data_IF_873077790651
#
_entry.id   IF_873077790651
#
_cell.length_a   1.000
_cell.length_b   1.000
_cell.length_c   1.000
_cell.angle_alpha   90.00
_cell.angle_beta   90.00
_cell.angle_gamma   90.00
#
_symmetry.space_group_name_H-M   'P 1'
#
loop_
_entity.id
_entity.type
_entity.pdbx_description
1 polymer ?
#
# COMPACT_ATOMS: atom_id res chain seq x y z
N UNK A 1 60.44 -11.91 -36.86
CA UNK A 1 59.79 -11.75 -38.03
C UNK A 1 58.39 -11.40 -38.03
N UNK A 2 57.75 -9.64 -37.69
CA UNK A 2 56.95 -9.13 -37.68
C UNK A 2 56.33 -9.35 -38.58
N UNK A 3 55.06 -9.50 -39.11
CA UNK A 3 54.20 -9.37 -40.48
C UNK A 3 53.31 -8.16 -39.71
N UNK A 4 53.22 -7.29 -40.95
CA UNK A 4 52.45 -5.82 -41.02
C UNK A 4 50.62 -6.06 -40.92
N UNK A 5 50.68 -5.40 -39.97
CA UNK A 5 48.67 -5.21 -40.66
C UNK A 5 48.66 -4.08 -41.60
N UNK A 6 47.41 -4.80 -42.29
CA UNK A 6 47.41 -4.03 -43.67
C UNK A 6 46.00 -2.61 -42.99
N UNK A 7 46.36 -1.77 -43.64
CA UNK A 7 45.98 -0.50 -43.14
C UNK A 7 44.45 -0.30 -43.68
N UNK A 8 43.52 -0.16 -42.74
CA UNK A 8 42.50 -0.18 -43.17
C UNK A 8 41.84 1.34 -43.88
N UNK A 9 40.95 0.86 -44.83
CA UNK A 9 40.09 2.22 -46.04
C UNK A 9 39.43 2.93 -45.14
N UNK A 10 39.11 4.45 -45.06
CA UNK A 10 37.92 4.65 -44.31
C UNK A 10 36.54 4.48 -44.61
N UNK A 11 36.29 4.63 -43.63
CA UNK A 11 34.87 4.32 -44.29
C UNK A 11 33.94 5.86 -44.68
N UNK A 12 33.52 5.95 -45.30
CA UNK A 12 32.75 7.20 -46.26
C UNK A 12 31.70 7.72 -44.70
N UNK A 13 31.74 8.80 -44.56
CA UNK A 13 31.21 9.67 -43.60
C UNK A 13 29.47 9.73 -44.30
N UNK A 14 29.26 9.90 -43.32
CA UNK A 14 27.35 9.70 -43.34
C UNK A 14 26.87 11.08 -43.38
N UNK A 15 25.91 11.09 -44.42
CA UNK A 15 25.51 12.41 -44.95
C UNK A 15 24.40 13.09 -43.70
N UNK A 16 24.62 14.25 -43.79
CA UNK A 16 23.70 14.56 -42.95
C UNK A 16 21.88 15.14 -43.39
N UNK A 17 21.16 14.86 -42.56
CA UNK A 17 19.89 14.53 -42.87
C UNK A 17 19.63 15.76 -43.35
N UNK A 18 18.51 15.61 -44.82
CA UNK A 18 18.10 16.82 -45.56
C UNK A 18 16.83 17.41 -44.59
N UNK A 19 17.11 18.66 -43.85
CA UNK A 19 15.99 19.26 -43.20
C UNK A 19 14.62 19.81 -43.72
N UNK A 20 13.88 18.57 -43.89
CA UNK A 20 12.47 18.70 -44.58
C UNK A 20 11.47 19.04 -43.18
N UNK A 21 10.60 20.13 -43.29
CA UNK A 21 10.15 20.05 -41.77
C UNK A 21 9.03 18.64 -41.54
N UNK A 22 8.89 18.59 -40.68
CA UNK A 22 7.89 17.41 -40.80
C UNK A 22 6.59 17.93 -41.29
N UNK A 23 5.48 16.91 -41.82
CA UNK A 23 4.24 17.52 -42.15
C UNK A 23 3.41 17.78 -41.05
N UNK A 24 2.83 19.07 -40.81
CA UNK A 24 1.96 19.63 -40.23
C UNK A 24 0.89 18.68 -39.80
N UNK A 25 0.52 18.19 -38.61
CA UNK A 25 -0.39 17.23 -37.82
C UNK A 25 -1.56 18.27 -37.88
N UNK A 26 -2.56 17.27 -38.43
CA UNK A 26 -4.34 17.79 -38.83
C UNK A 26 -4.90 18.68 -37.72
N UNK A 27 -5.24 19.91 -37.60
CA UNK A 27 -5.25 20.35 -36.97
C UNK A 27 -6.82 20.00 -36.12
N UNK A 28 -7.35 20.07 -35.08
CA UNK A 28 -8.67 19.42 -34.30
C UNK A 28 -9.46 20.31 -34.93
N UNK A 29 -10.81 19.89 -35.57
CA UNK A 29 -11.93 20.93 -35.77
C UNK A 29 -12.20 21.42 -34.95
N UNK A 30 -12.43 22.91 -35.02
CA UNK A 30 -13.05 24.01 -33.98
C UNK A 30 -14.75 23.07 -33.52
N UNK A 31 -15.21 22.97 -32.31
CA UNK A 31 -16.14 22.31 -31.98
C UNK A 31 -17.18 23.40 -32.59
N UNK A 32 -17.96 22.92 -33.65
CA UNK A 32 -19.32 23.68 -34.07
C UNK A 32 -19.93 24.15 -32.90
N UNK A 33 -20.56 25.45 -33.07
CA UNK A 33 -21.50 25.43 -31.82
C UNK A 33 -22.74 25.13 -31.85
N UNK A 34 -23.21 24.27 -32.60
CA UNK A 34 -24.59 23.17 -33.03
C UNK A 34 -24.62 21.87 -33.12
N UNK A 35 -23.43 21.29 -33.12
CA UNK A 35 -23.48 20.05 -32.19
C UNK A 35 -24.39 19.30 -31.38
N UNK A 36 -25.35 18.82 -31.82
CA UNK A 36 -26.28 18.19 -30.34
C UNK A 36 -25.04 17.46 -29.51
N UNK A 37 -25.24 17.61 -28.00
CA UNK A 37 -24.44 17.27 -27.02
C UNK A 37 -25.01 16.13 -27.06
N UNK A 38 -24.52 14.82 -26.89
CA UNK A 38 -24.93 13.32 -26.33
C UNK A 38 -26.02 13.70 -25.22
N UNK A 39 -27.06 13.86 -25.19
CA UNK A 39 -27.60 13.41 -23.64
C UNK A 39 -27.25 11.71 -23.20
N UNK A 40 -26.12 12.65 -22.35
CA UNK A 40 -26.17 11.21 -20.93
C UNK A 40 -27.44 11.45 -20.25
N UNK A 41 -28.09 11.01 -19.98
CA UNK A 41 -28.93 10.61 -18.32
C UNK A 41 -28.25 11.16 -17.71
N UNK A 42 -28.44 12.72 -16.96
CA UNK A 42 -28.29 13.06 -15.82
C UNK A 42 -27.61 11.52 -14.82
N UNK A 43 -26.56 11.25 -14.65
CA UNK A 43 -26.30 10.01 -13.74
C UNK A 43 -27.00 10.80 -12.63
N UNK A 44 -27.95 9.74 -12.22
CA UNK A 44 -28.84 9.69 -10.99
C UNK A 44 -28.02 9.64 -9.87
N UNK A 45 -27.41 10.79 -9.41
CA UNK A 45 -26.71 10.84 -7.78
C UNK A 45 -28.32 9.87 -7.38
N UNK A 46 -28.43 9.32 -7.24
CA UNK A 46 -29.44 8.79 -5.54
C UNK A 46 -29.08 9.19 -4.86
N UNK A 47 -29.53 10.66 -4.61
CA UNK A 47 -29.60 11.58 -3.23
C UNK A 47 -30.83 10.51 -2.52
N UNK A 48 -31.40 9.29 -2.70
CA UNK A 48 -31.84 8.55 -1.70
C UNK A 48 -30.88 9.08 0.26
N UNK A 49 -32.58 10.37 0.29
CA UNK A 49 -32.35 10.71 2.02
C UNK A 49 -32.48 9.08 2.82
N UNK A 50 -31.89 8.56 2.14
CA UNK A 50 -31.75 7.45 3.45
C UNK A 50 -31.31 7.57 5.08
N UNK A 51 -31.86 7.81 5.54
CA UNK A 51 -31.12 7.54 7.53
C UNK A 51 -29.62 6.98 7.32
N UNK A 52 -28.73 7.52 7.87
CA UNK A 52 -27.40 7.09 7.58
C UNK A 52 -27.30 5.58 8.09
N UNK A 53 -26.86 4.45 7.18
CA UNK A 53 -27.31 3.18 7.36
C UNK A 53 -26.26 2.77 9.19
N UNK A 54 -27.26 1.86 9.72
CA UNK A 54 -26.69 1.94 10.95
C UNK A 54 -25.43 0.76 10.71
N UNK A 55 -24.66 1.29 11.48
CA UNK A 55 -22.99 0.75 11.67
C UNK A 55 -23.45 -0.78 11.55
N UNK A 56 -22.17 -1.44 10.99
CA UNK A 56 -22.68 -3.09 10.46
C UNK A 56 -22.54 -3.82 11.86
N UNK A 57 -23.19 -4.60 12.39
CA UNK A 57 -22.83 -5.40 13.58
C UNK A 57 -21.59 -5.75 13.99
N UNK A 58 -20.63 -6.07 14.95
CA UNK A 58 -19.17 -6.43 15.30
C UNK A 58 -18.97 -7.64 14.39
N UNK A 59 -19.25 -8.75 14.01
CA UNK A 59 -18.97 -10.05 13.47
C UNK A 59 -18.75 -9.60 12.36
N UNK A 60 -19.21 -8.83 11.77
CA UNK A 60 -19.36 -8.16 10.24
C UNK A 60 -18.20 -7.66 10.05
N UNK A 61 -17.53 -6.71 11.12
CA UNK A 61 -16.82 -6.10 10.85
C UNK A 61 -15.46 -6.87 11.46
N UNK A 62 -15.56 -7.54 12.22
CA UNK A 62 -14.55 -8.44 12.53
C UNK A 62 -13.82 -9.51 11.41
N UNK A 63 -15.04 -10.15 10.70
CA UNK A 63 -14.71 -10.77 9.48
C UNK A 63 -13.66 -9.58 8.54
N UNK A 64 -14.83 -9.02 7.87
CA UNK A 64 -14.21 -7.87 7.03
C UNK A 64 -12.72 -7.59 6.98
N UNK A 65 -12.47 -7.22 8.87
CA UNK A 65 -10.66 -7.17 9.13
C UNK A 65 -9.93 -8.91 8.88
N UNK A 66 -10.77 -9.31 9.17
CA UNK A 66 -9.87 -11.21 8.68
C UNK A 66 -9.49 -11.28 7.73
N UNK A 67 -10.46 -11.12 6.58
CA UNK A 67 -10.63 -11.50 5.35
C UNK A 67 -9.47 -10.34 4.68
N UNK A 68 -9.90 -9.14 4.96
CA UNK A 68 -8.82 -7.70 4.25
C UNK A 68 -7.50 -7.96 4.48
N UNK A 69 -7.11 -8.71 5.73
CA UNK A 69 -5.62 -8.93 5.79
C UNK A 69 -5.27 -9.79 5.02
N UNK A 70 -6.06 -10.45 5.15
CA UNK A 70 -5.46 -12.42 4.89
C UNK A 70 -5.38 -12.11 3.42
N UNK A 71 -5.84 -11.45 2.51
CA UNK A 71 -6.21 -11.01 1.37
C UNK A 71 -5.13 -10.06 0.77
N UNK A 72 -4.53 -9.54 1.98
CA UNK A 72 -3.46 -8.15 1.53
C UNK A 72 -2.25 -9.01 1.67
N UNK A 73 -2.24 -10.15 2.76
CA UNK A 73 -1.10 -10.62 3.43
C UNK A 73 -0.74 -11.94 1.60
N UNK A 74 -1.80 -12.86 1.50
CA UNK A 74 -1.71 -12.92 0.19
C UNK A 74 -0.84 -12.24 -0.92
N UNK A 75 -1.58 -11.01 -1.41
CA UNK A 75 -1.02 -10.71 -2.25
C UNK A 75 0.54 -10.35 -1.92
N UNK A 76 0.92 -9.82 -1.02
CA UNK A 76 2.25 -9.19 -0.97
C UNK A 76 3.67 -10.08 -0.48
N UNK A 77 2.76 -11.78 -0.09
CA UNK A 77 3.24 -12.85 -0.32
C UNK A 77 3.65 -13.51 -1.81
N UNK A 78 2.26 -13.60 -1.66
CA UNK A 78 2.15 -14.47 -3.64
C UNK A 78 2.71 -13.60 -4.47
N UNK A 79 2.80 -12.27 -4.56
CA UNK A 79 3.34 -11.72 -5.71
C UNK A 79 4.52 -11.79 -5.39
N UNK A 80 5.30 -11.95 -4.58
CA UNK A 80 6.30 -11.99 -4.40
C UNK A 80 7.18 -13.75 -5.10
N UNK A 81 6.39 -14.79 -4.53
CA UNK A 81 6.84 -15.57 -5.45
C UNK A 81 6.50 -15.44 -6.89
N UNK A 82 5.32 -14.84 -7.29
CA UNK A 82 5.43 -14.69 -8.61
C UNK A 82 6.40 -13.92 -8.96
N UNK A 83 6.66 -12.81 -8.87
CA UNK A 83 7.92 -12.18 -8.93
C UNK A 83 9.45 -13.21 -8.74
N UNK A 84 9.61 -14.08 -7.86
CA UNK A 84 10.62 -14.82 -8.72
C UNK A 84 10.45 -15.77 -9.11
N UNK A 85 9.71 -16.18 -9.66
CA UNK A 85 9.91 -17.49 -10.49
C UNK A 85 9.74 -16.84 -12.17
N UNK A 86 9.50 -15.39 -11.95
CA UNK A 86 9.10 -14.57 -13.45
C UNK A 86 10.71 -13.85 -13.57
N UNK A 87 11.57 -13.54 -12.58
CA UNK A 87 12.43 -12.91 -12.92
C UNK A 87 13.97 -13.09 -11.62
N UNK A 88 15.20 -12.69 -12.35
CA UNK A 88 16.02 -12.88 -11.05
C UNK A 88 16.37 -11.35 -10.74
N UNK A 89 15.80 -10.38 -11.47
CA UNK A 89 16.51 -9.01 -11.11
C UNK A 89 15.80 -8.42 -10.25
N UNK A 90 16.58 -8.29 -8.95
CA UNK A 90 16.41 -7.92 -7.77
C UNK A 90 15.57 -6.67 -7.58
N UNK A 91 15.47 -5.91 -8.39
CA UNK A 91 14.91 -4.19 -8.76
C UNK A 91 13.66 -4.83 -9.19
N UNK A 92 13.08 -5.57 -10.30
CA UNK A 92 12.09 -5.74 -10.81
C UNK A 92 10.79 -6.60 -9.95
N UNK A 93 11.63 -7.50 -9.29
CA UNK A 93 11.03 -8.08 -8.56
C UNK A 93 10.11 -7.26 -6.99
N UNK A 94 11.14 -6.21 -6.96
CA UNK A 94 10.63 -5.10 -6.06
C UNK A 94 9.66 -4.84 -6.18
N UNK A 95 10.08 -3.95 -7.48
CA UNK A 95 8.97 -3.15 -8.19
C UNK A 95 7.00 -3.61 -8.51
N UNK A 96 7.52 -5.24 -9.04
CA UNK A 96 6.35 -5.87 -9.59
C UNK A 96 5.48 -6.19 -7.86
N UNK A 97 6.54 -6.64 -6.43
CA UNK A 97 5.35 -7.01 -5.42
C UNK A 97 5.10 -5.47 -4.80
N UNK A 98 5.83 -4.87 -4.62
CA UNK A 98 5.30 -3.08 -4.07
C UNK A 98 4.01 -2.60 -5.22
N UNK A 99 4.36 -2.98 -6.36
CA UNK A 99 2.88 -2.23 -7.37
C UNK A 99 1.63 -2.97 -6.83
N UNK A 100 1.66 -4.24 -6.83
CA UNK A 100 0.70 -5.34 -6.28
C UNK A 100 0.34 -5.38 -5.14
N UNK A 101 1.40 -4.80 -3.87
CA UNK A 101 0.66 -4.87 -2.62
C UNK A 101 0.24 -3.00 -2.19
N UNK A 102 0.27 -2.13 -3.27
CA UNK A 102 -0.14 -0.91 -3.25
C UNK A 102 -1.30 -0.77 -4.03
N UNK A 103 -1.74 -1.73 -4.73
CA UNK A 103 -3.10 -1.93 -5.68
C UNK A 103 -4.04 -2.79 -4.56
N UNK A 104 -3.66 -3.86 -4.07
CA UNK A 104 -4.27 -4.20 -3.28
C UNK A 104 -4.68 -3.73 -2.69
N UNK A 105 -3.92 -2.82 -1.70
CA UNK A 105 -4.29 -2.28 0.05
C UNK A 105 -5.28 -0.99 -0.41
N UNK A 106 -4.88 -0.48 -1.72
CA UNK A 106 -6.53 1.15 -2.34
C UNK A 106 -7.70 0.29 -2.43
N UNK A 107 -7.87 -1.55 -3.55
CA UNK A 107 -8.64 -1.94 -3.52
C UNK A 107 -9.49 -2.19 -2.46
N UNK A 108 -8.48 -3.23 -1.20
CA UNK A 108 -8.87 -3.86 -0.15
C UNK A 108 -9.67 -2.64 1.13
N UNK A 109 -9.32 -1.16 0.97
CA UNK A 109 -9.18 -0.22 1.91
C UNK A 109 -10.65 0.38 1.56
N UNK A 110 -11.04 0.67 0.07
CA UNK A 110 -11.94 0.80 -0.76
C UNK A 110 -13.54 -0.15 -0.59
N UNK A 111 -12.81 -1.53 -0.22
CA UNK A 111 -13.95 -2.12 -0.39
C UNK A 111 -14.28 -2.40 0.85
N UNK A 112 -13.62 -2.23 1.79
CA UNK A 112 -13.93 -2.80 3.33
C UNK A 112 -14.03 -1.86 4.16
N UNK A 113 -13.89 -0.51 3.71
CA UNK A 113 -13.95 1.08 4.48
C UNK A 113 -15.20 1.18 4.95
N UNK A 114 -16.86 0.52 4.11
CA UNK A 114 -17.75 0.80 4.40
C UNK A 114 -18.25 -0.03 5.65
N UNK A 115 -17.57 -1.15 5.73
CA UNK A 115 -17.70 -2.29 6.86
C UNK A 115 -17.34 -2.47 8.12
N UNK A 116 -16.07 -2.09 7.71
CA UNK A 116 -14.89 -2.08 9.23
C UNK A 116 -13.94 -1.08 9.33
N UNK A 117 -13.97 -0.08 8.34
CA UNK A 117 -12.73 0.93 8.36
C UNK A 117 -12.00 0.90 7.51
N UNK A 118 -11.71 -0.53 7.25
CA UNK A 118 -10.92 -1.37 5.93
C UNK A 118 -9.74 -1.14 6.99
N UNK A 119 -9.31 -0.94 8.23
CA UNK A 119 -7.72 -1.03 8.74
C UNK A 119 -6.89 -1.76 7.98
N UNK A 120 -7.18 -2.94 8.23
CA UNK A 120 -6.34 -4.02 7.65
C UNK A 120 -4.41 -4.25 8.74
N UNK A 121 -4.51 -3.45 9.83
CA UNK A 121 -3.37 -2.92 10.43
C UNK A 121 -3.86 -3.05 11.71
N UNK A 122 -3.08 -3.44 12.66
CA UNK A 122 -3.21 -3.62 14.24
C UNK A 122 -3.00 -2.05 14.39
N UNK A 123 -1.83 -0.93 13.79
CA UNK A 123 -1.42 0.18 14.50
C UNK A 123 -2.43 1.12 13.39
N UNK A 124 -2.81 0.90 12.46
CA UNK A 124 -3.93 1.69 12.30
C UNK A 124 -5.21 1.59 12.66
N UNK A 125 -5.66 0.64 13.27
CA UNK A 125 -6.66 0.52 14.51
C UNK A 125 -5.90 1.24 15.78
N UNK A 126 -5.50 0.92 16.20
CA UNK A 126 -4.82 1.83 17.12
C UNK A 126 -4.81 3.19 17.03
N UNK A 127 -4.51 3.50 16.14
CA UNK A 127 -4.63 5.08 16.07
C UNK A 127 -5.89 5.77 15.58
N UNK A 128 -7.03 4.98 14.93
CA UNK A 128 -8.51 4.96 15.14
C UNK A 128 -9.19 5.19 16.27
N UNK A 129 -8.66 4.49 17.48
CA UNK A 129 -9.22 4.29 18.65
C UNK A 129 -9.04 5.22 19.69
N UNK A 130 -7.09 5.72 19.37
CA UNK A 130 -6.74 6.56 20.10
C UNK A 130 -7.42 8.26 19.76
N UNK A 131 -7.58 8.60 18.51
CA UNK A 131 -7.96 9.55 17.75
C UNK A 131 -9.88 9.80 17.90
N UNK A 132 -10.64 8.66 18.32
CA UNK A 132 -12.11 8.86 18.15
C UNK A 132 -12.23 8.50 19.65
N UNK A 133 -11.29 7.91 20.73
CA UNK A 133 -11.97 7.98 22.10
C UNK A 133 -12.72 9.41 22.99
N UNK A 134 -13.46 8.68 23.47
CA UNK A 134 -14.31 9.81 24.11
C UNK A 134 -15.19 10.66 22.87
N UNK A 135 -15.05 9.95 21.58
CA UNK A 135 -16.36 10.36 20.65
C UNK A 135 -17.38 9.35 20.82
N UNK A 136 -18.59 9.86 20.45
CA UNK A 136 -19.82 8.47 20.09
C UNK A 136 -19.32 7.28 19.11
N UNK A 137 -18.86 8.36 17.90
CA UNK A 137 -18.35 7.21 16.63
C UNK A 137 -17.19 7.04 17.05
N UNK A 138 -16.33 6.61 18.39
CA UNK A 138 -14.99 6.35 18.53
C UNK A 138 -15.22 4.73 18.54
N UNK A 139 -14.08 3.76 17.84
CA UNK A 139 -13.95 2.72 18.20
C UNK A 139 -13.75 1.93 19.64
N UNK A 140 -14.66 0.90 19.81
CA UNK A 140 -14.50 0.62 21.46
C UNK A 140 -13.02 -0.08 21.82
N UNK A 141 -12.59 0.04 23.00
CA UNK A 141 -11.04 -0.58 22.86
C UNK A 141 -11.43 -2.35 22.75
N UNK A 142 -12.45 -2.87 22.69
CA UNK A 142 -12.72 -3.99 23.23
C UNK A 142 -12.76 -4.76 21.59
N UNK A 143 -12.94 -3.75 20.54
CA UNK A 143 -13.62 -3.85 19.08
C UNK A 143 -12.31 -3.66 18.87
N UNK A 144 -10.79 -2.73 18.94
CA UNK A 144 -10.00 -2.68 18.55
C UNK A 144 -8.94 -3.63 18.59
N UNK A 145 -8.83 -4.23 19.87
CA UNK A 145 -8.28 -5.41 20.16
C UNK A 145 -8.98 -6.64 19.51
N UNK A 146 -10.20 -6.85 18.96
CA UNK A 146 -11.05 -8.15 18.49
C UNK A 146 -10.18 -7.76 17.09
N UNK A 147 -10.19 -6.26 16.48
CA UNK A 147 -9.62 -6.05 14.91
C UNK A 147 -7.97 -6.65 15.09
N UNK A 148 -7.27 -6.13 15.89
CA UNK A 148 -5.85 -6.48 15.89
C UNK A 148 -5.75 -8.20 15.64
N UNK A 149 -6.56 -9.17 16.72
CA UNK A 149 -6.45 -10.45 16.83
C UNK A 149 -7.19 -10.78 15.01
N UNK A 150 -7.92 -10.53 14.51
CA UNK A 150 -8.65 -10.82 13.21
C UNK A 150 -7.89 -10.38 12.18
N UNK A 151 -7.29 -9.06 12.50
CA UNK A 151 -5.46 -8.88 11.29
C UNK A 151 -4.63 -9.64 11.39
N UNK A 152 -4.05 -9.98 12.34
CA UNK A 152 -3.13 -11.08 12.81
C UNK A 152 -3.74 -12.48 12.38
N UNK A 153 -5.13 -13.31 12.70
CA UNK A 153 -5.30 -14.48 12.06
C UNK A 153 -5.25 -14.77 10.61
N UNK A 154 -5.88 -13.17 10.18
CA UNK A 154 -5.98 -13.19 8.69
C UNK A 154 -4.95 -12.99 8.01
N UNK A 155 -3.77 -12.69 8.76
CA UNK A 155 -2.12 -11.97 7.86
C UNK A 155 -1.10 -13.59 7.98
N UNK A 156 -1.73 -14.34 9.14
CA UNK A 156 -0.69 -15.78 8.75
C UNK A 156 -1.52 -16.46 7.88
N UNK A 157 -3.37 -15.94 7.85
CA UNK A 157 -4.00 -17.69 6.91
C UNK A 157 -3.38 -17.28 5.68
N UNK A 158 -3.25 -15.78 5.13
CA UNK A 158 -3.01 -15.22 4.31
C UNK A 158 -1.92 -15.76 3.63
N UNK A 159 -0.94 -15.57 4.67
CA UNK A 159 0.72 -16.22 4.29
C UNK A 159 0.40 -17.70 3.84
N UNK A 160 0.09 -18.63 4.74
CA UNK A 160 0.00 -20.11 4.32
C UNK A 160 -1.16 -20.04 3.19
N UNK A 161 -1.66 -19.39 2.85
CA UNK A 161 -2.69 -19.04 1.74
C UNK A 161 -1.62 -18.92 0.22
N UNK A 162 -0.86 -18.15 0.34
CA UNK A 162 -0.23 -17.70 -0.41
C UNK A 162 1.08 -18.91 -0.93
N UNK A 163 1.78 -18.95 0.37
CA UNK A 163 2.70 -20.49 0.41
C UNK A 163 2.07 -21.76 -0.70
N UNK A 164 0.60 -22.34 -0.20
CA UNK A 164 0.28 -23.10 -0.62
C UNK A 164 -0.02 -23.18 -2.58
N UNK A 165 -1.04 -21.77 -2.60
CA UNK A 165 -0.98 -21.37 -3.92
C UNK A 165 0.16 -21.90 -4.92
N UNK A 166 1.67 -21.43 -4.31
CA UNK A 166 2.95 -21.35 -5.24
C UNK A 166 3.65 -23.11 -5.20
N UNK A 167 3.01 -23.92 -4.80
CA UNK A 167 3.97 -25.06 -4.18
C UNK A 167 4.58 -24.96 -3.21
N UNK A 168 4.68 -23.83 -2.04
CA UNK A 168 5.61 -23.92 -0.91
C UNK A 168 5.24 -24.79 0.20
N UNK A 169 5.86 -24.71 1.20
CA UNK A 169 5.43 -25.34 2.47
C UNK A 169 4.84 -24.36 3.46
N UNK A 170 3.44 -24.25 3.64
CA UNK A 170 2.89 -22.99 4.50
C UNK A 170 3.25 -22.92 5.77
N UNK A 171 3.42 -21.84 6.14
CA UNK A 171 3.71 -21.98 7.93
C UNK A 171 5.53 -22.55 8.26
N UNK A 172 6.27 -22.23 6.89
CA UNK A 172 7.97 -22.38 7.07
C UNK A 172 8.17 -20.83 7.53
N UNK A 173 8.91 -20.99 9.05
CA UNK A 173 9.54 -19.82 9.62
C UNK A 173 10.76 -19.10 8.79
N UNK A 174 10.80 -18.04 8.53
CA UNK A 174 11.76 -17.26 7.34
C UNK A 174 12.84 -17.49 8.20
N UNK A 175 14.19 -17.82 7.12
CA UNK A 175 15.25 -17.41 7.72
C UNK A 175 16.23 -16.52 7.80
N UNK A 176 15.38 -15.16 6.66
CA UNK A 176 16.06 -13.95 6.18
C UNK A 176 15.49 -12.96 7.38
N UNK A 177 16.75 -12.54 7.90
CA UNK A 177 17.25 -11.63 9.39
C UNK A 177 17.44 -10.20 8.73
N UNK A 178 16.60 -9.13 9.31
CA UNK A 178 15.79 -8.51 9.47
C UNK A 178 16.46 -7.19 10.44
N UNK A 179 17.06 -7.40 11.20
CA UNK A 179 18.32 -6.71 12.49
C UNK A 179 18.80 -5.74 12.34
N UNK A 180 18.56 -4.74 11.97
CA UNK A 180 19.31 -3.63 12.31
C UNK A 180 18.65 -1.81 12.67
N UNK A 181 19.72 -1.09 13.33
CA UNK A 181 19.30 0.06 13.79
C UNK A 181 18.64 0.83 12.18
N UNK A 182 19.26 0.88 11.20
CA UNK A 182 18.58 1.45 10.15
C UNK A 182 17.52 1.21 9.34
N UNK A 183 17.30 -0.65 9.30
CA UNK A 183 16.26 -0.87 8.91
C UNK A 183 15.47 -0.66 10.27
N UNK A 184 15.28 -0.85 11.60
CA UNK A 184 14.29 0.10 12.26
C UNK A 184 13.74 1.45 12.34
N UNK A 185 14.70 2.00 12.13
CA UNK A 185 14.64 3.53 11.59
C UNK A 185 13.56 4.25 10.33
N UNK A 186 13.61 2.87 9.47
CA UNK A 186 13.03 2.68 7.88
C UNK A 186 11.44 2.40 8.28
N UNK A 187 11.24 1.37 9.32
CA UNK A 187 10.17 0.73 9.88
C UNK A 187 9.50 2.53 10.66
N UNK A 188 9.89 2.97 11.76
CA UNK A 188 9.62 4.26 12.38
C UNK A 188 9.22 5.39 11.02
N UNK A 189 10.12 5.32 10.14
CA UNK A 189 9.68 6.59 8.93
C UNK A 189 8.36 6.14 8.28
N UNK A 190 8.41 5.31 7.61
CA UNK A 190 7.35 4.27 7.07
C UNK A 190 5.95 4.60 7.71
N UNK A 191 5.91 3.66 9.05
CA UNK A 191 4.84 3.47 9.88
C UNK A 191 4.35 5.01 10.50
N UNK A 192 5.12 6.13 10.89
CA UNK A 192 5.02 7.32 11.29
C UNK A 192 4.05 8.05 10.25
N UNK A 193 4.73 7.94 8.65
CA UNK A 193 3.93 8.89 8.15
C UNK A 193 2.70 7.81 7.48
N UNK A 194 2.72 6.65 7.06
CA UNK A 194 1.38 6.31 7.30
C UNK A 194 0.32 6.90 8.04
N UNK A 195 0.39 6.45 9.00
CA UNK A 195 -0.14 7.40 10.28
C UNK A 195 -0.46 8.71 10.09
N UNK A 196 0.50 9.70 10.04
CA UNK A 196 0.14 10.73 9.75
C UNK A 196 -0.89 11.01 8.00
N UNK A 197 -0.60 10.28 7.50
CA UNK A 197 -1.22 10.18 6.36
C UNK A 197 -2.74 10.21 6.41
N UNK A 198 -2.66 8.92 7.34
CA UNK A 198 -4.29 8.82 7.39
C UNK A 198 -5.10 9.51 8.32
N UNK A 199 -4.65 9.35 9.51
CA UNK A 199 -5.15 10.81 10.29
C UNK A 199 -5.42 12.12 10.13
N UNK A 200 -4.47 13.01 9.53
CA UNK A 200 -3.71 13.73 9.01
C UNK A 200 -5.29 14.15 7.43
N UNK A 201 -5.72 13.22 6.84
CA UNK A 201 -6.37 13.09 5.53
C UNK A 201 -7.81 13.12 6.30
N UNK A 202 -7.77 12.11 7.41
CA UNK A 202 -8.83 12.21 7.87
C UNK A 202 -9.45 13.28 8.62
N UNK A 203 -8.62 14.28 9.85
CA UNK A 203 -8.62 15.21 10.25
C UNK A 203 -9.20 16.56 9.27
N UNK A 204 -8.48 16.23 7.68
CA UNK A 204 -8.65 17.41 7.16
C UNK A 204 -10.06 17.34 6.21
N UNK A 205 -10.96 16.12 6.86
CA UNK A 205 -12.13 16.15 6.21
C UNK A 205 -11.89 15.29 4.73
N UNK A 206 -10.65 14.81 3.92
CA UNK A 206 -10.15 14.23 2.90
C UNK A 206 -10.24 12.54 3.24
N UNK A 207 -11.10 11.88 4.10
CA UNK A 207 -11.19 10.38 4.60
C UNK A 207 -11.10 9.80 3.29
N UNK A 208 -12.36 9.96 2.66
CA UNK A 208 -12.49 9.82 0.83
C UNK A 208 -11.17 9.30 0.26
N UNK A 209 -10.01 10.36 0.15
CA UNK A 209 -9.28 9.54 -0.40
C UNK A 209 -8.01 8.97 0.33
N UNK A 210 -8.08 8.55 0.73
CA UNK A 210 -7.54 7.64 2.31
C UNK A 210 -7.35 6.89 1.40
N UNK A 211 -7.44 5.62 1.01
CA UNK A 211 -7.49 4.68 0.00
C UNK A 211 -6.29 4.98 -0.51
N UNK A 212 -6.60 5.91 -1.71
CA UNK A 212 -5.90 5.95 -2.69
C UNK A 212 -4.32 6.65 -2.20
N UNK A 213 -4.49 7.44 -1.09
CA UNK A 213 -3.20 8.19 -0.48
C UNK A 213 -1.93 6.81 -0.02
N UNK A 214 -2.77 5.52 0.96
CA UNK A 214 -2.44 4.57 1.47
C UNK A 214 -1.74 3.71 0.52
N UNK A 215 -2.20 3.55 -0.79
CA UNK A 215 -1.75 3.12 -1.71
C UNK A 215 -0.12 3.69 -2.34
N UNK A 216 -0.60 5.34 -2.35
CA UNK A 216 0.89 5.56 -2.98
C UNK A 216 1.53 6.11 -1.77
N UNK A 217 1.34 6.28 -0.68
CA UNK A 217 2.56 6.12 0.39
C UNK A 217 3.61 4.91 0.51
N UNK A 218 2.66 3.76 0.65
CA UNK A 218 2.93 2.27 0.24
C UNK A 218 4.50 2.31 -0.61
N UNK A 219 4.11 3.07 -2.04
CA UNK A 219 4.53 2.23 -3.26
C UNK A 219 6.16 3.69 -2.74
N UNK A 220 5.99 4.87 -1.93
CA UNK A 220 6.93 5.65 -1.70
C UNK A 220 7.94 5.23 -0.64
N UNK A 221 7.55 4.99 0.55
CA UNK A 221 7.67 4.31 1.59
C UNK A 221 8.67 2.78 1.48
N UNK A 222 7.77 1.99 0.61
CA UNK A 222 8.58 0.91 -0.13
C UNK A 222 10.27 1.29 -0.73
N UNK A 223 10.07 2.18 -1.28
CA UNK A 223 11.29 2.63 -2.35
C UNK A 223 12.34 4.27 -1.60
N UNK A 224 11.48 4.20 -0.50
CA UNK A 224 12.29 5.76 0.03
C UNK A 224 13.03 4.91 1.53
N UNK A 225 12.84 3.74 1.55
CA UNK A 225 13.13 3.29 3.42
C UNK A 225 14.02 2.01 3.59
N UNK A 226 15.10 1.93 3.86
CA UNK A 226 16.00 0.87 3.79
C UNK A 226 15.64 -1.07 4.36
N UNK A 227 13.82 -0.72 5.12
CA UNK A 227 13.07 -1.83 5.69
C UNK A 227 12.54 -2.47 4.37
N UNK A 228 11.76 -1.68 3.31
CA UNK A 228 11.23 -1.94 2.40
C UNK A 228 10.05 -1.72 3.15
N UNK A 229 9.27 -0.65 3.63
CA UNK A 229 8.17 -0.36 4.11
C UNK A 229 6.98 -1.45 5.07
N UNK A 230 7.28 -2.67 5.80
CA UNK A 230 6.49 -3.53 6.34
C UNK A 230 5.03 -2.68 6.81
N UNK A 231 5.30 -2.02 8.25
CA UNK A 231 4.38 -0.34 8.50
C UNK A 231 3.23 -1.30 8.99
N UNK A 232 3.53 -2.69 9.43
CA UNK A 232 2.13 -3.46 9.51
C UNK A 232 2.34 -4.51 10.44
N UNK A 233 2.37 -4.16 11.96
CA UNK A 233 2.25 -5.96 12.47
C UNK A 233 1.95 -7.04 12.20
N UNK A 234 1.11 -6.68 11.95
CA UNK A 234 0.13 -8.08 11.87
C UNK A 234 0.73 -9.34 10.40
N UNK A 235 0.97 -8.24 8.69
CA UNK A 235 1.77 -8.45 7.98
C UNK A 235 2.93 -8.56 8.41
N UNK A 236 3.56 -8.49 9.30
CA UNK A 236 5.30 -8.61 9.74
C UNK A 236 5.12 -9.92 10.38
N UNK A 237 4.19 -10.05 11.24
CA UNK A 237 3.99 -11.52 11.55
C UNK A 237 3.69 -12.92 10.74
N UNK A 238 2.53 -12.59 10.08
CA UNK A 238 2.62 -13.36 8.95
C UNK A 238 3.30 -13.68 7.94
N UNK A 239 4.43 -12.79 7.75
CA UNK A 239 5.67 -12.81 6.95
C UNK A 239 6.66 -13.63 7.71
N UNK A 240 6.66 -13.87 8.77
CA UNK A 240 7.66 -14.67 9.51
C UNK A 240 7.58 -16.25 9.18
N UNK A 241 6.35 -16.33 8.36
CA UNK A 241 6.22 -17.54 8.88
C UNK A 241 5.94 -18.06 7.22
N UNK A 242 6.81 -17.45 6.31
CA UNK A 242 7.33 -17.89 4.60
C UNK A 242 8.42 -17.10 4.30
N UNK A 243 9.20 -18.71 4.09
CA UNK A 243 10.64 -18.65 3.48
C UNK A 243 10.89 -17.87 2.30
N UNK A 244 10.72 -16.95 2.18
CA UNK A 244 11.45 -16.25 1.05
C UNK A 244 11.68 -14.87 0.85
N UNK A 245 12.12 -14.48 0.17
CA UNK A 245 12.71 -12.87 0.13
C UNK A 245 11.52 -11.78 0.48
N UNK A 246 10.56 -11.80 0.30
CA UNK A 246 9.50 -11.14 1.25
C UNK A 246 9.30 -11.53 2.95
N UNK A 247 10.34 -12.70 3.28
CA UNK A 247 9.83 -12.90 5.09
C UNK A 247 10.76 -12.33 5.40
N UNK A 248 10.88 -12.62 6.54
CA UNK A 248 11.25 -12.06 7.63
C UNK A 248 11.59 -12.80 9.06
N UNK A 249 13.12 -13.83 9.47
CA UNK A 249 13.04 -14.29 10.82
C UNK A 249 12.47 -13.54 11.92
N UNK A 250 11.94 -14.69 12.48
CA UNK A 250 11.02 -14.71 13.84
C UNK A 250 11.63 -13.93 14.91
N UNK A 251 13.01 -13.93 14.49
CA UNK A 251 13.54 -13.24 16.03
C UNK A 251 13.58 -11.72 15.28
N UNK A 252 13.52 -10.97 14.34
CA UNK A 252 13.74 -9.78 13.84
C UNK A 252 12.52 -9.38 13.82
N UNK A 253 11.56 -10.26 14.14
CA UNK A 253 9.81 -9.28 14.63
C UNK A 253 9.82 -8.90 16.08
N UNK A 254 10.38 -8.69 16.72
CA UNK A 254 9.95 -7.66 17.83
C UNK A 254 10.73 -6.43 17.35
N UNK A 255 11.83 -6.28 17.23
CA UNK A 255 12.58 -4.97 16.28
C UNK A 255 11.52 -4.07 15.78
N UNK A 256 11.29 -4.79 14.96
CA UNK A 256 10.13 -4.27 13.45
C UNK A 256 8.95 -3.74 14.32
N UNK A 257 8.42 -4.57 14.92
CA UNK A 257 7.16 -4.00 15.88
C UNK A 257 7.70 -3.07 16.43
N UNK A 258 8.33 -2.67 17.41
CA UNK A 258 8.55 -2.14 18.29
C UNK A 258 9.14 -0.35 17.43
N UNK A 259 9.66 -1.19 16.37
CA UNK A 259 9.75 0.63 15.24
C UNK A 259 8.66 1.20 15.00
N UNK A 260 7.89 0.00 14.70
CA UNK A 260 6.39 0.31 14.04
C UNK A 260 5.89 0.78 15.10
N UNK A 261 5.42 0.72 16.00
CA UNK A 261 5.12 0.94 16.97
C UNK A 261 5.38 2.57 17.41
N UNK A 262 6.71 2.86 17.29
CA UNK A 262 7.18 4.39 17.59
C UNK A 262 7.23 5.14 16.40
N UNK A 263 7.07 4.82 15.18
CA UNK A 263 6.36 5.28 14.69
C UNK A 263 5.10 5.87 14.27
N UNK A 264 3.90 4.78 14.68
CA UNK A 264 2.54 5.17 14.71
C UNK A 264 2.60 6.36 15.72
N UNK A 265 3.08 6.22 16.95
CA UNK A 265 2.64 7.17 17.87
C UNK A 265 3.11 8.62 17.79
N UNK A 266 4.97 8.43 16.78
CA UNK A 266 4.91 9.50 16.52
C UNK A 266 4.14 10.29 15.19
N UNK A 267 4.01 9.43 14.30
CA UNK A 267 2.79 9.71 13.53
C UNK A 267 1.55 11.02 13.14
N UNK A 268 0.64 9.86 14.70
CA UNK A 268 -0.31 10.29 15.57
C UNK A 268 -0.16 11.61 16.08
N UNK A 269 1.14 11.79 17.04
CA UNK A 269 1.27 12.98 17.55
C UNK A 269 1.53 14.37 16.42
N UNK A 270 2.08 14.25 15.66
CA UNK A 270 2.52 15.14 14.63
C UNK A 270 1.26 15.18 13.72
N UNK A 271 0.33 14.56 13.31
CA UNK A 271 -0.80 14.76 12.81
C UNK A 271 -2.18 15.86 13.91
N UNK A 272 -1.77 15.48 15.21
CA UNK A 272 -2.24 16.37 16.05
C UNK A 272 -1.88 17.77 16.46
N UNK A 273 -0.26 17.61 16.23
CA UNK A 273 0.35 19.30 16.19
C UNK A 273 -0.08 20.26 14.94
N UNK A 274 -0.09 18.92 13.62
CA UNK A 274 -0.65 19.46 12.22
C UNK A 274 -1.77 19.65 12.14
N UNK A 275 -2.91 19.37 12.46
CA UNK A 275 -4.01 19.46 12.00
C UNK A 275 -4.50 19.51 13.16
N UNK A 276 -5.03 19.58 14.29
CA UNK A 276 -5.87 19.67 15.51
C UNK A 276 -6.21 21.23 15.38
N UNK A 277 -7.14 21.85 15.55
CA UNK A 277 -7.83 23.27 15.33
C UNK A 277 -7.69 23.99 14.15
N UNK A 278 -8.16 22.91 12.99
CA UNK A 278 -8.90 23.35 11.52
C UNK A 278 -10.15 23.00 11.85
N UNK A 279 -11.18 24.15 11.46
CA UNK A 279 -12.73 24.08 11.32
C UNK A 279 -12.48 22.67 9.88
N UNK A 280 -13.37 22.49 9.42
CA UNK A 280 -13.80 21.57 8.57
C UNK A 280 -14.14 23.13 7.42
N UNK A 281 -13.13 22.33 6.37
CA UNK A 281 -13.52 23.14 5.15
C UNK A 281 -14.99 23.33 4.69
N UNK A 282 -15.88 24.89 4.24
CA UNK A 282 -17.20 24.88 4.06
C UNK A 282 -17.20 23.92 2.93
#
# INVERSE_FOLDING_TARGET
>A
MTTPVPSGTPLPRPTPPTDSPPPALPQPDSPQPNSPQPDFPPTAVLATGSPPAAAPPPGRRLAAELVGTALLAVVVVGSGHQADALTSDAGLRFLANVGASAAALTVLITLFGPVSGGHLNPLITAGAWWTGRGTPAGLPLREAVGYAVAQTVGAVAGTGLADAMFGHPAFRPSALPRGSGALWLGETLATGTLLLVVTGATAAGRGRLVPGLVGLWVVAACWSTSSGGFANPAVTLGRALTDGWTGIAPGSVPGFVLAQCAGAAAGIGLAALLFDGREPAP
#
